data_IF_781956123852
#
_entry.id   IF_781956123852
#
_cell.length_a   1.000
_cell.length_b   1.000
_cell.length_c   1.000
_cell.angle_alpha   90.00
_cell.angle_beta   90.00
_cell.angle_gamma   90.00
#
_symmetry.space_group_name_H-M   'P 1'
#
loop_
_entity.id
_entity.type
_entity.pdbx_description
1 polymer ?
#
# COMPACT_ATOMS: atom_id res chain seq x y z
N UNK A 1 -15.70 20.28 3.65
CA UNK A 1 -14.90 20.35 2.35
C UNK A 1 -16.54 19.88 1.12
N UNK A 2 -16.23 20.54 -0.05
CA UNK A 2 -16.84 20.99 -1.07
C UNK A 2 -17.46 18.75 -1.45
N UNK A 3 -18.60 18.51 -1.44
CA UNK A 3 -19.21 17.00 -1.93
C UNK A 3 -18.75 16.46 -2.72
N UNK A 4 -18.04 17.43 -3.81
CA UNK A 4 -17.21 16.55 -4.97
C UNK A 4 -15.91 16.59 -4.56
N UNK A 5 -15.08 17.45 -3.74
CA UNK A 5 -13.62 16.96 -3.12
C UNK A 5 -13.61 15.51 -2.48
N UNK A 6 -15.44 15.54 -1.78
CA UNK A 6 -15.26 14.34 -0.64
C UNK A 6 -15.27 12.72 -1.44
N UNK A 7 -16.15 12.53 -1.89
CA UNK A 7 -16.30 11.43 -3.18
C UNK A 7 -15.08 11.61 -3.98
N UNK A 8 -14.06 11.86 -4.51
CA UNK A 8 -12.89 12.15 -5.08
C UNK A 8 -11.86 11.52 -4.10
N UNK A 9 -11.80 12.18 -3.00
CA UNK A 9 -10.97 11.97 -1.61
C UNK A 9 -11.30 10.11 -1.16
N UNK A 10 -12.70 10.07 -1.04
CA UNK A 10 -12.77 8.61 -0.85
C UNK A 10 -12.84 7.61 -2.24
N UNK A 11 -12.90 7.96 -3.15
CA UNK A 11 -12.01 7.11 -4.57
C UNK A 11 -10.61 6.75 -4.19
N UNK A 12 -10.22 7.88 -4.41
CA UNK A 12 -8.63 7.70 -3.54
C UNK A 12 -8.52 7.07 -2.51
N UNK A 13 -9.05 7.39 -1.77
CA UNK A 13 -8.93 6.11 -0.30
C UNK A 13 -8.95 4.54 -0.71
N UNK A 14 -9.99 4.15 -1.18
CA UNK A 14 -10.35 3.08 -2.05
C UNK A 14 -9.39 2.54 -2.82
N UNK A 15 -8.66 3.31 -3.80
CA UNK A 15 -7.43 2.98 -4.94
C UNK A 15 -6.42 2.75 -4.33
N UNK A 16 -6.38 3.58 -3.17
CA UNK A 16 -4.91 3.09 -2.39
C UNK A 16 -4.79 2.22 -1.68
N UNK A 17 -5.97 1.85 -1.18
CA UNK A 17 -6.42 0.88 -0.09
C UNK A 17 -6.52 -0.73 -1.25
N UNK A 18 -6.51 -0.72 -2.12
CA UNK A 18 -6.78 -1.98 -3.07
C UNK A 18 -5.50 -2.13 -3.68
N UNK A 19 -4.98 -0.82 -4.16
CA UNK A 19 -3.84 -1.01 -4.96
C UNK A 19 -2.27 -1.31 -3.68
N UNK A 20 -2.52 -1.17 -2.92
CA UNK A 20 -1.71 -1.67 -1.96
C UNK A 20 -1.67 -2.95 -0.91
N UNK A 21 -2.74 -3.48 -0.77
CA UNK A 21 -2.90 -5.12 -0.70
C UNK A 21 -1.60 -5.78 -1.42
N UNK A 22 -2.42 -5.70 -3.13
CA UNK A 22 -1.73 -6.95 -3.75
C UNK A 22 -0.12 -6.89 -3.74
N UNK A 23 0.32 -5.46 -3.74
CA UNK A 23 2.59 -5.34 -3.33
C UNK A 23 2.48 -5.82 -2.64
N UNK A 24 1.86 -5.68 -1.15
CA UNK A 24 2.20 -6.15 0.14
C UNK A 24 2.47 -7.75 0.25
N UNK A 25 1.65 -8.53 -0.42
CA UNK A 25 1.45 -10.33 -0.19
C UNK A 25 2.70 -10.58 -1.60
N UNK A 26 2.87 -9.38 -2.76
CA UNK A 26 3.92 -10.12 -3.54
C UNK A 26 5.38 -9.28 -2.84
N UNK A 27 5.21 -8.33 -2.47
CA UNK A 27 6.71 -8.16 -1.24
C UNK A 27 7.09 -9.24 -0.53
N UNK A 28 6.01 -10.03 0.55
CA UNK A 28 6.10 -11.13 1.22
C UNK A 28 6.47 -12.18 0.67
N UNK A 29 6.53 -12.16 -0.48
CA UNK A 29 6.19 -13.40 -1.08
C UNK A 29 8.07 -13.70 -2.04
N UNK A 30 8.15 -12.63 -2.47
CA UNK A 30 9.86 -12.07 -3.42
C UNK A 30 10.52 -11.96 -2.34
N UNK A 31 10.29 -11.71 -0.75
CA UNK A 31 11.09 -12.32 0.48
C UNK A 31 11.19 -13.52 0.42
N UNK A 32 10.25 -14.53 0.91
CA UNK A 32 10.03 -15.81 1.15
C UNK A 32 11.13 -16.36 -0.30
N UNK A 33 11.32 -15.91 -1.26
CA UNK A 33 11.70 -17.08 -2.59
C UNK A 33 13.29 -16.29 -2.70
N UNK A 34 13.50 -15.05 -2.42
CA UNK A 34 14.96 -14.17 -1.89
C UNK A 34 15.69 -15.34 -0.69
N UNK A 35 14.62 -15.60 0.64
CA UNK A 35 15.77 -16.31 1.85
C UNK A 35 15.67 -17.50 1.04
N UNK A 36 14.88 -18.23 0.36
CA UNK A 36 15.14 -19.81 -0.29
C UNK A 36 16.39 -19.88 -1.14
N UNK A 37 16.60 -18.71 -1.67
CA UNK A 37 17.68 -18.61 -2.65
C UNK A 37 18.65 -17.66 -2.36
N UNK A 38 18.97 -17.97 -0.92
CA UNK A 38 19.85 -16.62 -0.45
C UNK A 38 20.61 -15.42 -1.10
N UNK A 39 19.18 -14.95 -1.63
CA UNK A 39 19.86 -13.73 -2.93
C UNK A 39 19.17 -12.36 -2.29
N UNK A 40 20.16 -11.93 -1.72
CA UNK A 40 20.47 -10.89 -1.22
C UNK A 40 19.58 -9.24 -1.72
N UNK A 41 19.63 -9.82 -2.69
CA UNK A 41 19.25 -8.59 -4.30
C UNK A 41 17.96 -8.83 -3.48
N UNK A 42 17.28 -10.02 -4.44
CA UNK A 42 15.88 -10.32 -4.39
C UNK A 42 15.17 -10.25 -2.95
N UNK A 43 15.54 -10.40 -1.73
CA UNK A 43 15.06 -9.46 -0.25
C UNK A 43 15.04 -8.28 -0.47
N UNK A 44 15.94 -7.35 -0.69
CA UNK A 44 15.97 -5.87 -1.16
C UNK A 44 14.65 -5.48 -1.75
N UNK A 45 14.47 -6.38 -2.85
CA UNK A 45 13.47 -6.54 -4.22
C UNK A 45 12.30 -6.18 -3.33
N UNK A 46 12.03 -7.33 -2.67
CA UNK A 46 10.62 -7.76 -2.21
C UNK A 46 10.18 -6.98 -1.09
N UNK A 47 11.35 -6.42 0.02
CA UNK A 47 11.26 -5.81 0.84
C UNK A 47 10.67 -4.37 0.45
N UNK A 48 11.64 -3.67 -0.80
CA UNK A 48 10.91 -2.63 -1.63
C UNK A 48 9.59 -2.53 -2.38
N UNK A 49 9.12 -3.82 -2.60
CA UNK A 49 7.23 -3.55 -2.67
C UNK A 49 6.63 -3.20 -1.82
N UNK A 50 7.16 -4.56 -1.01
CA UNK A 50 6.04 -4.14 0.59
C UNK A 50 6.05 -3.05 0.73
N UNK A 51 7.23 -2.16 1.49
CA UNK A 51 7.08 -0.78 1.72
C UNK A 51 6.24 0.43 0.42
N UNK A 52 6.17 -0.12 -0.39
CA UNK A 52 5.42 0.99 -0.84
C UNK A 52 3.54 0.40 -1.34
N UNK A 53 3.26 -1.03 -1.30
CA UNK A 53 2.29 -1.19 -0.62
C UNK A 53 1.72 -0.80 0.52
N UNK A 54 2.56 -1.41 1.67
CA UNK A 54 2.50 -0.62 3.01
C UNK A 54 2.06 0.96 2.96
N UNK A 55 3.15 1.67 2.16
CA UNK A 55 3.11 3.39 2.20
C UNK A 55 1.44 3.60 1.66
N UNK A 56 0.55 2.53 0.91
CA UNK A 56 -0.44 3.01 0.00
C UNK A 56 -1.66 2.84 0.82
N UNK A 57 -1.42 1.79 1.65
CA UNK A 57 -2.45 1.26 2.78
C UNK A 57 -2.28 2.48 3.89
N UNK A 58 -1.04 2.82 4.21
CA UNK A 58 -1.03 4.28 5.02
C UNK A 58 -1.63 5.41 5.03
N UNK A 59 -1.44 5.95 3.56
CA UNK A 59 -2.34 6.67 2.60
C UNK A 59 -3.57 6.96 2.72
N UNK A 60 -4.60 5.19 2.31
CA UNK A 60 -5.81 5.12 2.41
C UNK A 60 -6.20 5.47 3.80
N UNK A 61 -5.42 5.05 5.11
CA UNK A 61 -5.82 5.41 6.11
C UNK A 61 -6.45 6.97 6.42
N UNK A 62 -4.94 7.36 6.52
CA UNK A 62 -5.10 8.72 6.80
C UNK A 62 -6.19 10.00 5.81
N UNK A 63 -6.45 9.38 4.59
CA UNK A 63 -7.34 9.91 3.71
C UNK A 63 -8.81 9.61 4.72
N UNK A 64 -9.01 8.51 5.08
CA UNK A 64 -10.22 8.14 5.56
C UNK A 64 -10.17 8.87 6.59
N UNK A 65 -9.25 9.71 7.77
CA UNK A 65 -9.30 9.89 8.91
C UNK A 65 -9.38 11.10 8.67
N UNK A 66 -9.12 12.11 7.45
CA UNK A 66 -9.28 13.16 7.51
C UNK A 66 -10.65 13.17 6.51
N UNK A 67 -11.35 12.76 5.84
CA UNK A 67 -12.48 12.67 5.30
C UNK A 67 -13.65 12.09 6.58
N UNK A 68 -13.38 11.94 7.52
CA UNK A 68 -14.61 10.86 8.70
C UNK A 68 -14.13 13.01 9.95
N UNK A 69 -13.02 13.09 9.93
CA UNK A 69 -13.01 14.28 10.89
C UNK A 69 -13.56 15.81 10.21
N UNK A 70 -13.98 15.72 9.39
CA UNK A 70 -14.64 16.93 8.57
C UNK A 70 -15.93 16.50 8.40
#
# INVERSE_FOLDING_TARGET
>A
MKAENKKILESLAKTCHNSGILPIFLGILIIFIGTVNMSSYVIAVGLFIFIVGYSYLKISQKLKKIISSE
#
